data_IF_221672762861
#
_entry.id   IF_221672762861
#
_cell.length_a   1.000
_cell.length_b   1.000
_cell.length_c   1.000
_cell.angle_alpha   90.00
_cell.angle_beta   90.00
_cell.angle_gamma   90.00
#
_symmetry.space_group_name_H-M   'P 1'
#
loop_
_entity.id
_entity.type
_entity.pdbx_description
1 polymer ?
#
# COMPACT_ATOMS: atom_id res chain seq x y z
N UNK A 1 -13.45 4.58 4.53
CA UNK A 1 -11.71 4.75 5.57
C UNK A 1 -11.57 5.20 6.59
N UNK A 2 -10.83 4.36 6.97
CA UNK A 2 -10.64 4.97 8.89
C UNK A 2 -10.38 6.43 8.53
N UNK A 3 -10.79 7.34 9.17
CA UNK A 3 -10.50 8.47 9.23
C UNK A 3 -11.34 9.32 8.13
N UNK A 4 -11.76 8.96 7.55
CA UNK A 4 -13.12 10.14 6.74
C UNK A 4 -14.30 9.71 6.05
N UNK A 5 -14.93 10.14 5.03
CA UNK A 5 -16.08 10.21 4.48
C UNK A 5 -15.76 9.91 3.13
N UNK A 6 -14.99 9.93 2.57
CA UNK A 6 -14.28 9.48 1.14
C UNK A 6 -14.77 8.27 1.12
N UNK A 7 -15.53 7.55 -0.39
CA UNK A 7 -15.61 6.46 0.09
C UNK A 7 -14.59 5.71 -0.74
N UNK A 8 -14.72 4.22 -0.19
CA UNK A 8 -13.29 3.84 -0.22
C UNK A 8 -12.93 3.39 -1.91
N UNK A 9 -13.58 3.55 -2.71
CA UNK A 9 -13.78 2.66 -4.25
C UNK A 9 -12.72 3.97 -4.82
N UNK A 10 -12.75 5.59 -4.13
CA UNK A 10 -11.75 6.24 -4.49
C UNK A 10 -10.41 6.31 -4.60
N UNK A 11 -10.08 5.80 -3.30
CA UNK A 11 -8.88 5.24 -2.66
C UNK A 11 -8.21 3.96 -3.94
N UNK A 12 -9.17 3.44 -4.38
CA UNK A 12 -8.78 1.68 -5.18
C UNK A 12 -8.44 3.05 -6.60
N UNK A 13 -9.27 3.48 -7.08
CA UNK A 13 -9.38 4.14 -8.56
C UNK A 13 -8.07 4.86 -8.20
N UNK A 14 -7.68 5.66 -7.36
CA UNK A 14 -6.82 6.53 -6.94
C UNK A 14 -5.18 5.62 -7.41
N UNK A 15 -4.99 5.01 -6.69
CA UNK A 15 -4.32 4.05 -6.80
C UNK A 15 -4.04 2.93 -7.73
N UNK A 16 -4.97 2.56 -8.80
CA UNK A 16 -4.74 2.27 -10.15
C UNK A 16 -4.51 3.34 -11.04
N UNK A 17 -5.29 4.54 -10.42
CA UNK A 17 -4.33 6.12 -11.57
C UNK A 17 -3.09 6.27 -11.41
N UNK A 18 -2.51 5.94 -10.24
CA UNK A 18 -1.41 6.07 -10.01
C UNK A 18 -0.30 5.60 -10.21
N UNK A 19 -0.94 3.78 -10.66
CA UNK A 19 0.29 2.44 -10.71
C UNK A 19 0.21 3.00 -12.66
N UNK A 20 -0.60 3.44 -13.07
CA UNK A 20 -0.86 3.56 -14.72
C UNK A 20 0.04 4.76 -15.20
N UNK A 21 -0.06 5.98 -14.05
CA UNK A 21 0.97 7.33 -14.66
C UNK A 21 2.08 6.85 -14.64
N UNK A 22 2.84 6.01 -13.80
CA UNK A 22 3.70 5.62 -13.37
C UNK A 22 4.69 4.48 -14.03
N UNK A 23 3.45 4.24 -15.21
CA UNK A 23 4.32 2.89 -16.54
C UNK A 23 4.01 1.34 -15.88
N UNK A 24 3.25 1.24 -14.62
CA UNK A 24 2.29 0.10 -14.51
C UNK A 24 1.93 -0.46 -15.55
N UNK A 25 1.60 -1.72 -15.73
CA UNK A 25 0.87 -2.87 -16.88
C UNK A 25 -0.64 -2.65 -16.64
N UNK A 26 -1.60 -3.04 -17.44
CA UNK A 26 -2.81 -3.44 -17.16
C UNK A 26 -2.87 -4.00 -15.58
N UNK A 27 -2.37 -5.85 -15.64
CA UNK A 27 -2.25 -6.62 -14.58
C UNK A 27 -2.02 -5.67 -13.06
N UNK A 28 -0.84 -4.53 -13.23
CA UNK A 28 -0.86 -3.90 -11.93
C UNK A 28 -1.30 -3.34 -11.74
N UNK A 29 -2.29 -2.33 -13.03
CA UNK A 29 -3.60 -1.65 -12.29
C UNK A 29 -4.69 -2.15 -11.89
N UNK A 30 -5.07 -3.39 -12.22
CA UNK A 30 -5.96 -4.49 -11.88
C UNK A 30 -5.96 -4.72 -10.59
N UNK A 31 -4.23 -4.97 -10.19
CA UNK A 31 -3.89 -5.53 -8.82
C UNK A 31 -3.83 -3.85 -8.33
N UNK A 32 -3.81 -3.04 -8.13
CA UNK A 32 -3.73 -2.02 -7.36
C UNK A 32 -5.60 -1.94 -6.87
N UNK A 33 -6.43 -1.89 -7.96
CA UNK A 33 -7.72 -2.16 -7.89
C UNK A 33 -8.29 -3.14 -6.51
N UNK A 34 -7.58 -3.73 -6.43
CA UNK A 34 -7.51 -4.89 -5.43
C UNK A 34 -6.86 -5.47 -4.36
N UNK A 35 -5.65 -4.36 -4.58
CA UNK A 35 -4.89 -4.14 -3.66
C UNK A 35 -4.69 -4.64 -1.89
N UNK A 36 -5.97 -4.23 -1.18
CA UNK A 36 -6.50 -4.29 0.09
C UNK A 36 -7.45 -5.52 -0.08
N UNK A 37 -8.09 -6.12 -0.74
CA UNK A 37 -8.83 -7.33 -0.78
C UNK A 37 -9.05 -8.31 0.20
N UNK A 38 -7.89 -8.73 -0.03
CA UNK A 38 -7.12 -10.07 1.25
C UNK A 38 -6.80 -9.52 2.58
N UNK A 39 -6.89 -8.15 2.82
CA UNK A 39 -6.58 -7.93 3.48
C UNK A 39 -8.34 -7.29 4.60
N UNK A 40 -8.91 -6.56 3.86
CA UNK A 40 -10.24 -5.92 4.44
C UNK A 40 -11.14 -7.61 4.29
N UNK A 41 -11.14 -8.02 3.04
CA UNK A 41 -12.13 -9.39 3.03
C UNK A 41 -11.91 -10.92 3.74
N UNK A 42 -12.78 -10.91 4.65
CA UNK A 42 -12.43 -12.30 5.93
C UNK A 42 -12.79 -13.51 4.80
N UNK A 43 -13.82 -13.90 3.84
CA UNK A 43 -13.96 -14.77 3.14
C UNK A 43 -13.41 -14.53 1.49
N UNK A 44 -12.17 -13.87 1.46
CA UNK A 44 -11.46 -13.45 0.41
C UNK A 44 -10.29 -14.61 0.47
N UNK A 45 -9.86 -15.07 0.08
CA UNK A 45 -8.57 -15.75 -0.35
C UNK A 45 -7.74 -15.91 -1.41
N UNK A 46 -6.38 -16.19 -1.25
CA UNK A 46 -5.74 -15.96 -3.01
C UNK A 46 -6.85 -17.22 -3.96
N UNK A 47 -7.00 -17.97 -3.69
CA UNK A 47 -7.81 -19.25 -4.05
C UNK A 47 -9.18 -18.97 -5.01
N UNK A 48 -9.47 -18.11 -4.02
CA UNK A 48 -10.89 -17.54 -4.42
C UNK A 48 -11.04 -16.19 -5.23
N UNK A 49 -10.07 -15.32 -5.02
CA UNK A 49 -9.87 -14.33 -5.71
C UNK A 49 -9.17 -14.53 -7.40
N UNK A 50 -7.99 -15.97 -7.32
CA UNK A 50 -7.96 -16.35 -8.85
C UNK A 50 -9.25 -17.15 -9.49
N UNK A 51 -10.31 -17.93 -8.66
CA UNK A 51 -11.28 -18.32 -9.89
C UNK A 51 -12.26 -17.46 -9.80
N UNK A 52 -12.37 -16.57 -8.90
CA UNK A 52 -13.71 -15.47 -9.40
C UNK A 52 -13.12 -14.36 -10.03
N UNK A 53 -11.67 -14.06 -10.73
CA UNK A 53 -10.98 -13.20 -11.73
C UNK A 53 -11.08 -14.52 -13.07
N UNK A 54 -10.72 -15.32 -12.88
CA UNK A 54 -10.81 -16.37 -14.27
C UNK A 54 -12.28 -16.82 -14.53
N UNK A 55 -13.39 -16.55 -13.47
CA UNK A 55 -14.84 -16.88 -14.10
C UNK A 55 -15.43 -15.60 -14.38
N UNK A 56 -14.56 -14.56 -14.57
CA UNK A 56 -15.06 -13.22 -14.99
C UNK A 56 -14.57 -13.15 -16.00
N UNK A 57 -13.79 -14.60 -16.95
CA UNK A 57 -13.08 -14.64 -18.31
C UNK A 57 -11.35 -13.54 -18.51
N UNK A 58 -11.03 -13.30 -17.09
CA UNK A 58 -10.09 -13.09 -17.05
C UNK A 58 -8.52 -13.63 -17.89
N UNK A 59 -7.77 -13.41 -18.66
CA UNK A 59 -6.97 -15.02 -19.14
C UNK A 59 -6.00 -15.78 -17.63
N UNK A 60 -6.06 -16.65 -17.77
CA UNK A 60 -5.30 -17.41 -16.28
C UNK A 60 -3.80 -16.61 -16.18
N UNK A 61 -3.22 -16.67 -17.09
CA UNK A 61 -2.18 -16.02 -16.74
C UNK A 61 -2.18 -14.44 -16.07
N UNK A 62 -3.07 -13.62 -16.40
CA UNK A 62 -3.42 -12.53 -15.52
C UNK A 62 -3.88 -12.51 -14.68
N UNK A 63 -4.76 -13.51 -14.56
CA UNK A 63 -5.53 -13.68 -13.33
C UNK A 63 -4.29 -13.98 -11.99
N UNK A 64 -3.45 -15.39 -12.34
CA UNK A 64 -2.27 -15.60 -11.63
C UNK A 64 -1.44 -14.08 -10.96
N UNK A 65 -1.26 -13.63 -12.48
CA UNK A 65 0.01 -12.45 -12.11
C UNK A 65 -0.97 -11.61 -11.27
N UNK A 66 -2.27 -11.18 -11.22
CA UNK A 66 -2.93 -9.68 -10.71
C UNK A 66 -2.93 -10.26 -9.05
N UNK A 67 -3.39 -11.66 -8.83
CA UNK A 67 -2.94 -12.09 -7.71
C UNK A 67 -1.80 -12.28 -6.86
N UNK A 68 -0.81 -12.55 -7.86
CA UNK A 68 0.49 -12.50 -7.14
C UNK A 68 1.26 -11.63 -6.70
N UNK A 69 0.68 -9.69 -7.31
CA UNK A 69 0.62 -8.67 -7.07
C UNK A 69 0.37 -8.54 -5.79
N UNK A 70 -1.49 -8.37 -6.11
CA UNK A 70 -2.16 -8.42 -4.29
C UNK A 70 -1.23 -9.44 -3.36
N UNK A 71 -1.27 -9.83 -3.49
CA UNK A 71 -0.27 -10.78 -2.22
C UNK A 71 0.45 -10.31 -1.98
N UNK A 72 1.62 -9.60 -2.94
CA UNK A 72 2.51 -9.17 -3.04
C UNK A 72 2.63 -7.83 -2.19
N UNK A 73 1.75 -7.12 -2.20
CA UNK A 73 1.14 -5.77 -1.30
C UNK A 73 0.81 -5.99 0.03
N UNK A 74 0.49 -7.40 0.27
CA UNK A 74 -0.07 -7.24 1.73
C UNK A 74 1.17 -7.47 2.67
N UNK A 75 0.94 -6.47 4.10
CA UNK A 75 1.93 -6.91 4.97
C UNK A 75 1.80 -8.45 6.10
N UNK A 76 1.13 -8.89 6.19
CA UNK A 76 0.58 -10.30 7.16
C UNK A 76 0.43 -11.47 5.63
N UNK A 77 0.84 -12.52 6.62
CA UNK A 77 0.20 -14.19 6.14
C UNK A 77 -1.01 -13.91 6.48
N UNK A 78 -1.99 -15.31 5.72
CA UNK A 78 -3.33 -15.49 6.15
C UNK A 78 -2.97 -16.21 7.59
N UNK A 79 -4.36 -16.13 8.15
CA UNK A 79 -4.08 -16.24 9.76
C UNK A 79 -3.45 -15.92 10.65
N UNK A 80 -2.44 -15.11 10.05
CA UNK A 80 -1.72 -14.12 11.14
C UNK A 80 -2.59 -13.38 12.49
N UNK A 81 -1.73 -13.60 13.28
CA UNK A 81 -2.57 -12.47 14.73
C UNK A 81 -2.18 -11.51 14.73
N UNK A 82 -3.18 -10.35 14.18
CA UNK A 82 -2.45 -8.80 13.87
C UNK A 82 -2.75 -8.23 15.56
N UNK A 83 -2.19 -8.30 16.69
CA UNK A 83 -2.04 -7.65 17.78
C UNK A 83 -1.08 -6.57 18.21
N UNK A 84 -1.60 -5.96 19.30
CA UNK A 84 -0.14 -4.59 19.25
C UNK A 84 1.32 -5.13 19.54
N UNK A 85 1.01 -6.10 20.79
CA UNK A 85 2.45 -6.52 20.78
C UNK A 85 3.43 -6.96 19.78
N UNK A 86 2.65 -7.69 18.56
CA UNK A 86 3.42 -8.30 16.94
C UNK A 86 3.56 -7.35 16.17
N UNK A 87 3.28 -6.10 16.39
CA UNK A 87 3.17 -4.92 15.26
C UNK A 87 4.98 -4.81 14.75
N UNK A 88 5.31 -4.13 15.72
CA UNK A 88 6.34 -3.56 15.46
C UNK A 88 7.71 -4.82 14.95
N UNK A 89 7.28 -6.01 15.62
CA UNK A 89 7.79 -7.13 14.46
C UNK A 89 7.23 -7.20 13.48
N UNK A 90 6.29 -7.73 13.03
CA UNK A 90 5.00 -7.32 11.33
C UNK A 90 5.74 -6.28 10.58
N UNK A 91 5.89 -5.35 10.85
CA UNK A 91 6.26 -3.95 10.12
C UNK A 91 7.47 -4.27 9.91
N UNK A 92 8.57 -4.22 11.11
CA UNK A 92 10.07 -4.55 10.93
C UNK A 92 10.26 -5.50 9.34
N UNK A 93 9.57 -6.51 9.82
CA UNK A 93 9.71 -7.86 8.85
C UNK A 93 9.15 -7.43 7.48
N UNK A 94 8.27 -6.87 7.49
CA UNK A 94 7.62 -6.61 6.12
C UNK A 94 8.73 -5.17 4.99
N UNK A 95 8.92 -4.27 6.24
CA UNK A 95 10.08 -3.05 5.59
C UNK A 95 11.42 -3.65 5.41
N UNK A 96 11.76 -5.18 5.77
CA UNK A 96 12.90 -5.79 5.16
C UNK A 96 12.44 -6.64 4.01
N UNK A 97 11.70 -7.53 4.22
CA UNK A 97 11.08 -7.68 2.76
C UNK A 97 10.98 -7.35 1.57
N UNK A 98 10.01 -5.90 2.03
CA UNK A 98 9.81 -4.90 0.78
C UNK A 98 11.29 -4.53 -0.01
N UNK A 99 12.21 -4.51 1.13
CA UNK A 99 13.76 -4.16 0.56
C UNK A 99 14.31 -4.80 0.21
N UNK A 100 14.03 -6.14 -0.13
CA UNK A 100 14.93 -7.09 -0.02
C UNK A 100 14.05 -7.78 -1.79
N UNK A 101 13.13 -7.66 -2.10
CA UNK A 101 12.47 -7.74 -3.10
C UNK A 101 13.04 -7.47 -4.87
N UNK A 102 13.18 -8.05 -5.51
CA UNK A 102 13.63 -7.95 -6.84
C UNK A 102 13.15 -6.61 -7.28
N UNK A 103 14.64 -6.01 -7.59
CA UNK A 103 14.00 -4.49 -8.24
C UNK A 103 12.64 -3.81 -9.09
N UNK A 104 12.82 -5.41 -9.94
CA UNK A 104 11.63 -5.73 -11.00
C UNK A 104 10.27 -6.64 -10.16
N UNK A 105 10.23 -6.79 -9.04
CA UNK A 105 8.66 -7.55 -8.47
C UNK A 105 7.36 -5.98 -8.63
N UNK A 106 6.72 -6.47 -9.26
CA UNK A 106 5.60 -5.35 -9.90
C UNK A 106 4.72 -4.85 -8.23
N UNK A 107 5.14 -6.07 -7.27
CA UNK A 107 4.33 -5.84 -6.19
C UNK A 107 5.12 -4.37 -5.72
N UNK A 108 5.87 -3.67 -6.18
CA UNK A 108 6.85 -2.39 -5.65
C UNK A 108 5.64 -1.30 -6.07
N UNK A 109 5.51 -0.95 -6.96
CA UNK A 109 5.15 0.41 -7.93
C UNK A 109 3.21 0.33 -7.09
N UNK A 110 2.52 -0.98 -6.70
CA UNK A 110 1.43 -0.78 -6.30
C UNK A 110 1.36 -0.47 -5.04
N UNK A 111 2.27 -1.31 -3.84
CA UNK A 111 3.03 -0.81 -2.45
C UNK A 111 2.94 0.76 -3.14
N UNK A 112 3.89 1.17 -3.67
CA UNK A 112 4.32 2.60 -3.55
C UNK A 112 3.37 3.44 -3.66
N UNK A 113 2.09 3.64 -4.76
CA UNK A 113 1.18 4.14 -4.99
C UNK A 113 -0.08 4.29 -4.09
N UNK A 114 -0.36 2.86 -2.81
CA UNK A 114 -0.99 2.70 -2.16
C UNK A 114 -0.22 3.96 -0.93
N UNK A 115 0.69 3.85 -0.68
CA UNK A 115 1.37 4.53 0.21
C UNK A 115 1.62 6.45 -0.28
N UNK A 116 1.86 6.40 -1.32
CA UNK A 116 1.65 7.82 -1.56
C UNK A 116 0.30 8.49 -1.13
N UNK A 117 -0.49 7.33 -1.75
CA UNK A 117 -2.17 8.31 -1.93
C UNK A 117 -2.53 8.05 -0.42
N UNK A 118 -1.68 7.18 0.77
CA UNK A 118 -2.48 7.27 1.82
C UNK A 118 -1.81 8.59 2.37
N UNK A 119 -0.54 8.85 2.17
CA UNK A 119 0.12 9.88 2.65
C UNK A 119 -0.42 11.33 2.55
N UNK A 120 -0.40 11.15 1.16
CA UNK A 120 -1.50 13.03 0.67
C UNK A 120 -2.72 12.65 1.20
N UNK A 121 -3.52 11.41 1.29
CA UNK A 121 -4.69 12.08 1.77
C UNK A 121 -4.90 11.99 3.42
N UNK A 122 -3.65 11.72 4.18
CA UNK A 122 -3.67 12.40 5.74
C UNK A 122 -2.91 13.81 5.65
N UNK A 123 -1.97 14.21 4.40
CA UNK A 123 -1.33 15.52 4.59
C UNK A 123 -2.86 16.64 4.07
N UNK A 124 -4.35 15.88 3.05
CA UNK A 124 -5.33 16.70 3.39
C UNK A 124 -6.09 17.33 4.34
N UNK A 125 -6.17 16.00 4.73
CA UNK A 125 -6.59 16.50 6.73
C UNK A 125 -5.68 17.48 7.17
N UNK A 126 -4.45 17.48 7.79
CA UNK A 126 -3.43 17.83 8.07
C UNK A 126 -3.54 19.48 7.67
N UNK A 127 -3.58 19.47 6.61
CA UNK A 127 -3.43 20.78 6.25
C UNK A 127 -4.99 21.43 6.23
N UNK A 128 -6.22 20.67 6.32
CA UNK A 128 -7.17 21.31 6.85
C UNK A 128 -7.54 21.66 8.14
N UNK A 129 -6.47 21.42 8.96
CA UNK A 129 -6.61 22.11 10.39
C UNK A 129 -6.81 20.49 11.26
N UNK A 130 -6.36 19.23 10.90
CA UNK A 130 -7.24 18.23 11.67
C UNK A 130 -5.73 18.25 12.78
N UNK A 131 -5.99 17.50 13.98
CA UNK A 131 -4.36 17.26 14.65
C UNK A 131 -4.02 15.99 14.23
N UNK A 132 -3.05 15.33 14.06
CA UNK A 132 -2.75 13.88 14.09
C UNK A 132 -2.95 12.72 15.06
N UNK A 133 -2.96 13.22 16.59
CA UNK A 133 -4.03 12.57 17.63
C UNK A 133 -5.13 11.90 16.84
N UNK A 134 -5.97 13.30 16.62
CA UNK A 134 -7.21 12.71 15.59
C UNK A 134 -7.39 12.00 14.63
N UNK A 135 -6.69 12.55 13.76
CA UNK A 135 -6.16 11.39 12.18
C UNK A 135 -5.94 10.52 12.83
N UNK A 136 -5.36 9.80 13.45
CA UNK A 136 -4.33 8.75 13.51
C UNK A 136 -5.28 8.01 14.95
N UNK A 137 -6.53 8.25 15.87
CA UNK A 137 -7.04 7.64 16.44
C UNK A 137 -7.34 6.13 16.59
N UNK A 138 -8.04 6.21 15.28
CA UNK A 138 -8.42 5.23 14.47
C UNK A 138 -7.55 3.89 13.58
N UNK A 139 -6.43 4.38 13.58
CA UNK A 139 -5.01 3.84 12.89
C UNK A 139 -4.72 3.31 14.14
N UNK A 140 -4.58 1.56 13.66
CA UNK A 140 -3.89 0.74 14.73
C UNK A 140 -2.31 1.30 15.18
N UNK A 141 -1.77 1.43 16.36
CA UNK A 141 -0.36 1.95 16.91
C UNK A 141 -0.64 3.41 17.02
N UNK A 142 -1.43 4.09 16.50
CA UNK A 142 -1.95 5.80 16.79
C UNK A 142 -0.56 6.07 16.06
N UNK A 143 -0.22 7.80 16.48
CA UNK A 143 0.46 8.86 15.57
C UNK A 143 2.05 7.93 15.42
N UNK A 144 2.29 7.70 16.69
CA UNK A 144 3.95 7.50 16.95
C UNK A 144 4.36 5.68 15.74
N UNK A 145 3.16 5.31 15.82
CA UNK A 145 4.10 4.08 15.17
C UNK A 145 3.57 3.87 13.52
N UNK A 146 2.45 4.92 12.74
CA UNK A 146 2.43 5.10 11.70
C UNK A 146 3.33 6.12 11.08
N UNK A 147 3.74 7.28 12.18
CA UNK A 147 5.42 7.60 11.85
C UNK A 147 6.32 6.96 11.50
N UNK A 148 6.74 5.84 12.54
CA UNK A 148 7.61 4.76 12.09
C UNK A 148 7.66 3.75 10.97
N UNK A 149 6.11 3.43 10.45
CA UNK A 149 5.85 2.65 9.59
C UNK A 149 6.02 3.71 8.25
N UNK A 150 5.56 4.58 7.80
CA UNK A 150 5.55 5.52 6.65
C UNK A 150 7.72 5.82 6.60
N UNK A 151 8.36 5.83 7.70
CA UNK A 151 9.63 6.30 7.60
C UNK A 151 10.13 5.27 6.93
N UNK A 152 10.00 4.07 7.69
CA UNK A 152 10.87 2.36 7.26
C UNK A 152 10.08 2.36 6.00
N UNK A 153 8.79 2.14 5.12
CA UNK A 153 8.60 2.10 4.05
C UNK A 153 9.17 3.00 3.17
N UNK A 154 9.65 4.60 3.45
CA UNK A 154 10.54 5.69 2.72
C UNK A 154 11.58 5.15 2.43
N UNK A 155 12.07 4.19 3.09
CA UNK A 155 13.92 3.58 3.40
C UNK A 155 13.49 2.91 2.18
N UNK A 156 12.51 1.85 2.30
CA UNK A 156 12.63 0.64 1.79
C UNK A 156 12.59 1.17 0.24
N UNK A 157 11.38 1.84 -0.55
CA UNK A 157 11.46 2.85 -1.55
C UNK A 157 12.54 3.38 -2.03
N UNK A 158 13.08 4.17 -1.45
CA UNK A 158 14.00 5.11 -2.16
C UNK A 158 15.14 3.96 -2.59
N UNK A 159 15.27 3.26 -1.36
CA UNK A 159 16.49 1.76 -2.06
C UNK A 159 16.13 0.80 -3.50
N UNK A 160 14.28 0.91 -3.58
CA UNK A 160 14.44 0.55 -4.96
C UNK A 160 14.39 1.46 -6.29
N UNK A 161 14.03 3.14 -5.78
CA UNK A 161 14.44 4.11 -6.63
C UNK A 161 16.01 4.65 -7.49
N UNK A 162 16.70 3.62 -6.38
CA UNK A 162 18.48 3.82 -6.51
C UNK A 162 17.99 3.01 -7.91
N UNK A 163 18.04 1.45 -8.18
CA UNK A 163 17.43 0.67 -8.66
C UNK A 163 16.82 0.73 -10.16
N UNK A 164 15.51 1.36 -9.96
CA UNK A 164 14.76 1.74 -11.24
C UNK A 164 13.71 3.19 -10.76
N UNK A 165 14.90 3.78 -11.72
CA UNK A 165 14.40 5.55 -11.44
C UNK A 165 13.30 5.94 -11.78
N UNK A 166 12.39 5.28 -12.50
CA UNK A 166 10.48 5.29 -12.59
C UNK A 166 10.27 5.40 -11.43
N UNK A 167 10.47 5.38 -10.41
CA UNK A 167 9.96 5.21 -9.23
C UNK A 167 10.41 6.52 -8.11
N UNK A 168 11.27 7.10 -8.72
CA UNK A 168 11.80 8.33 -7.96
C UNK A 168 10.39 9.47 -7.46
N UNK A 169 10.08 10.11 -8.66
CA UNK A 169 8.53 10.64 -8.79
C UNK A 169 7.48 10.68 -7.73
N UNK A 170 7.17 9.04 -7.36
CA UNK A 170 6.57 8.64 -6.74
C UNK A 170 6.97 8.71 -5.48
N UNK A 171 8.36 8.05 -4.82
CA UNK A 171 9.24 8.54 -4.15
C UNK A 171 8.81 9.90 -3.51
N UNK A 172 9.64 10.37 -4.15
CA UNK A 172 9.86 12.10 -3.75
C UNK A 172 8.05 12.88 -3.31
N UNK A 173 6.97 12.63 -3.73
CA UNK A 173 5.90 12.15 -3.56
C UNK A 173 5.54 12.07 -2.34
N UNK A 174 5.82 10.66 -1.69
CA UNK A 174 5.84 10.04 -0.76
C UNK A 174 6.52 10.77 0.93
N UNK A 175 8.03 10.93 0.06
CA UNK A 175 8.95 11.69 0.83
C UNK A 175 8.57 13.17 1.87
N UNK A 176 7.50 13.78 0.60
CA UNK A 176 7.64 15.50 0.97
C UNK A 176 6.05 15.66 1.75
N UNK A 177 5.43 14.60 1.61
CA UNK A 177 4.22 14.09 2.46
C UNK A 177 4.16 13.70 3.43
N UNK A 178 5.01 12.65 3.86
CA UNK A 178 6.08 12.98 5.10
C UNK A 178 6.49 13.61 5.78
N UNK A 179 7.33 14.24 5.13
CA UNK A 179 8.19 15.74 6.07
C UNK A 179 7.04 16.39 6.51
N UNK A 180 6.61 16.63 5.67
CA UNK A 180 5.10 18.00 5.77
C UNK A 180 4.40 17.56 7.15
N UNK A 181 3.26 16.07 7.30
CA UNK A 181 2.67 15.63 8.01
C UNK A 181 3.51 15.47 9.53
N UNK A 182 4.59 15.13 9.92
CA UNK A 182 5.46 14.72 10.94
C UNK A 182 6.63 15.76 11.05
N UNK A 183 5.96 16.76 10.74
CA UNK A 183 6.79 17.92 10.44
C UNK A 183 7.25 18.09 12.36
N UNK A 184 8.29 18.32 13.11
CA UNK A 184 8.66 18.59 14.31
C UNK A 184 8.38 19.39 14.92
#
# INVERSE_FOLDING_TARGET
>A
RKGGDIPYLSHLMAVSALVIEHGGTEDQAAAALLHDVLEDSKDVSVNSLTWELMAAEVPAESAHNIVAIVQGTSDGVDGQERTEATWHERKTKYHQHLAAKPSDDPSILVSLADKVHNAESTLVQVRAGETLEDIFANFNFGRVGQEMNYRGLLAAFKKHATSNPSLTRLVTRLERAIEEIFTP
#
